data_IF_804984996374
#
_entry.id   IF_804984996374
#
_cell.length_a   1.000
_cell.length_b   1.000
_cell.length_c   1.000
_cell.angle_alpha   90.00
_cell.angle_beta   90.00
_cell.angle_gamma   90.00
#
_symmetry.space_group_name_H-M   'P 1'
#
loop_
_entity.id
_entity.type
_entity.pdbx_description
1 polymer ?
#
# COMPACT_ATOMS: atom_id res chain seq x y z
N UNK A 1 -12.39 -16.99 -15.74
CA UNK A 1 -14.01 -16.32 -15.81
C UNK A 1 -13.50 -16.15 -14.00
N UNK A 2 -12.73 -14.77 -13.49
CA UNK A 2 -12.86 -13.95 -12.36
C UNK A 2 -14.11 -13.64 -11.72
N UNK A 3 -14.62 -14.23 -10.80
CA UNK A 3 -15.74 -13.80 -9.86
C UNK A 3 -16.04 -12.10 -10.17
N UNK A 4 -16.67 -11.43 -10.33
CA UNK A 4 -17.10 -9.67 -9.78
C UNK A 4 -17.32 -10.18 -8.28
N UNK A 5 -16.38 -10.15 -7.30
CA UNK A 5 -15.90 -10.17 -5.98
C UNK A 5 -16.01 -8.98 -4.79
N UNK A 6 -17.00 -7.52 -5.74
CA UNK A 6 -16.34 -6.46 -4.78
C UNK A 6 -17.88 -6.62 -3.75
N UNK A 7 -19.22 -7.52 -4.35
CA UNK A 7 -19.95 -7.21 -3.53
C UNK A 7 -20.26 -8.39 -2.59
N UNK A 8 -19.96 -9.51 -2.36
CA UNK A 8 -19.96 -10.53 -1.23
C UNK A 8 -19.81 -10.24 -0.07
N UNK A 9 -18.20 -9.22 0.00
CA UNK A 9 -17.73 -8.71 1.26
C UNK A 9 -18.29 -7.93 2.35
N UNK A 10 -19.24 -6.59 1.32
CA UNK A 10 -19.86 -6.06 2.35
C UNK A 10 -21.37 -6.59 2.65
N UNK A 11 -21.77 -7.45 2.40
CA UNK A 11 -23.20 -8.66 2.43
C UNK A 11 -22.67 -9.15 3.92
N UNK A 12 -21.39 -9.39 3.52
CA UNK A 12 -20.45 -10.52 4.84
C UNK A 12 -20.48 -9.90 5.99
N UNK A 13 -20.38 -8.12 5.72
CA UNK A 13 -19.92 -7.06 6.79
C UNK A 13 -21.05 -6.72 7.75
N UNK A 14 -22.23 -6.62 7.26
CA UNK A 14 -23.34 -6.29 7.25
C UNK A 14 -23.90 -7.41 8.33
N UNK A 15 -23.87 -8.08 7.97
CA UNK A 15 -24.49 -9.68 8.76
C UNK A 15 -23.41 -9.44 9.99
N UNK A 16 -22.40 -9.56 10.11
CA UNK A 16 -21.41 -9.30 11.26
C UNK A 16 -22.10 -8.55 12.22
N UNK A 17 -21.97 -6.93 11.71
CA UNK A 17 -22.31 -5.93 12.28
C UNK A 17 -23.13 -5.37 12.85
N UNK A 18 -24.04 -5.92 11.90
CA UNK A 18 -25.89 -5.54 12.46
C UNK A 18 -26.03 -4.35 12.73
N UNK A 19 -25.68 -3.22 11.71
CA UNK A 19 -25.92 -1.73 11.89
C UNK A 19 -27.24 -1.25 11.49
N UNK A 20 -27.41 -0.43 12.57
CA UNK A 20 -29.26 0.09 12.58
C UNK A 20 -28.93 1.18 12.21
N UNK A 21 -29.69 1.93 11.43
CA UNK A 21 -29.66 3.01 11.04
C UNK A 21 -28.98 3.59 9.91
N UNK A 22 -28.92 5.39 9.62
CA UNK A 22 -28.02 5.02 8.33
C UNK A 22 -26.62 5.48 8.41
N UNK A 23 -26.22 5.83 9.80
CA UNK A 23 -25.16 6.43 9.71
C UNK A 23 -24.26 5.06 10.17
N UNK A 24 -24.54 3.71 10.79
CA UNK A 24 -24.00 2.84 10.74
C UNK A 24 -23.91 1.67 9.84
N UNK A 25 -25.06 2.18 8.69
CA UNK A 25 -25.05 1.43 7.84
C UNK A 25 -23.62 2.13 6.12
N UNK A 26 -23.63 3.63 6.62
CA UNK A 26 -22.75 4.40 5.69
C UNK A 26 -21.26 3.44 6.11
N UNK A 27 -21.51 3.72 7.91
CA UNK A 27 -19.65 3.28 8.02
C UNK A 27 -19.26 1.47 8.14
N UNK A 28 -20.47 0.46 7.55
CA UNK A 28 -20.11 -0.01 7.03
C UNK A 28 -19.90 -0.38 5.88
N UNK A 29 -20.76 0.03 5.02
CA UNK A 29 -20.44 0.11 3.57
C UNK A 29 -19.05 1.17 3.59
N UNK A 30 -18.58 1.61 3.86
CA UNK A 30 -17.45 2.58 4.17
C UNK A 30 -16.15 1.86 4.67
N UNK A 31 -16.06 1.09 5.67
CA UNK A 31 -15.63 -0.13 5.17
C UNK A 31 -14.79 -1.41 4.73
N UNK A 32 -16.47 -1.37 4.01
CA UNK A 32 -16.17 -2.81 3.18
C UNK A 32 -15.04 -2.27 1.85
N UNK A 33 -15.38 -0.96 1.79
CA UNK A 33 -15.00 -0.01 0.10
C UNK A 33 -13.64 0.49 1.05
N UNK A 34 -12.96 0.60 2.02
CA UNK A 34 -12.06 0.56 2.37
C UNK A 34 -10.71 -0.52 2.19
N UNK A 35 -11.44 -1.83 2.97
CA UNK A 35 -10.79 -2.86 2.77
C UNK A 35 -10.89 -3.64 1.33
N UNK A 36 -11.30 -3.27 0.25
CA UNK A 36 -11.57 -3.72 -0.97
C UNK A 36 -10.62 -2.63 -1.58
N UNK A 37 -10.39 -1.31 -1.70
CA UNK A 37 -8.67 -0.52 -2.14
C UNK A 37 -8.16 -1.17 -1.29
N UNK A 38 -7.62 -1.01 -0.44
CA UNK A 38 -6.39 -1.71 0.25
C UNK A 38 -5.79 -3.14 0.15
N UNK A 39 -6.66 -3.98 -0.15
CA UNK A 39 -6.49 -5.44 -1.08
C UNK A 39 -6.30 -5.51 -2.34
N UNK A 40 -6.97 -4.55 -2.78
CA UNK A 40 -6.61 -4.56 -4.48
C UNK A 40 -4.79 -3.42 -4.67
N UNK A 41 -4.53 -2.59 -3.69
CA UNK A 41 -3.27 -1.89 -3.64
C UNK A 41 -2.61 -2.82 -3.55
N UNK A 42 -2.71 -3.63 -2.84
CA UNK A 42 -1.54 -5.07 -2.39
C UNK A 42 -1.18 -5.88 -3.41
N UNK A 43 -2.40 -6.15 -4.20
CA UNK A 43 -2.56 -6.96 -5.25
C UNK A 43 -1.06 -6.76 -6.02
N UNK A 44 -1.91 -5.33 -6.57
CA UNK A 44 -1.07 -4.21 -7.56
C UNK A 44 0.43 -4.36 -7.15
N UNK A 45 0.25 -4.28 -6.12
CA UNK A 45 2.51 -4.08 -5.58
C UNK A 45 2.88 -5.27 -5.78
N UNK A 46 2.09 -6.27 -5.38
CA UNK A 46 2.79 -7.58 -5.56
C UNK A 46 3.21 -7.73 -7.15
N UNK A 47 2.08 -7.21 -8.04
CA UNK A 47 2.54 -7.73 -9.32
C UNK A 47 3.30 -6.91 -9.97
N UNK A 48 3.58 -5.75 -9.88
CA UNK A 48 4.27 -4.35 -9.53
C UNK A 48 5.69 -5.66 -9.59
N UNK A 49 6.32 -5.48 -8.20
CA UNK A 49 7.08 -6.21 -8.01
C UNK A 49 7.85 -7.79 -8.73
N UNK A 50 6.59 -8.21 -8.83
CA UNK A 50 7.05 -9.58 -9.55
C UNK A 50 7.40 -9.48 -10.83
N UNK A 51 6.68 -8.38 -11.48
CA UNK A 51 7.20 -7.72 -12.82
C UNK A 51 8.78 -7.11 -12.85
N UNK A 52 8.94 -6.50 -12.05
CA UNK A 52 10.34 -5.97 -12.03
C UNK A 52 11.33 -6.98 -12.34
N UNK A 53 11.17 -8.09 -10.98
CA UNK A 53 11.80 -8.89 -10.43
C UNK A 53 12.04 -10.41 -11.56
N UNK A 54 10.95 -10.76 -12.46
CA UNK A 54 10.88 -11.56 -13.01
C UNK A 54 10.41 -10.79 -14.48
N UNK A 55 11.36 -10.31 -15.41
CA UNK A 55 11.17 -9.43 -16.62
C UNK A 55 10.99 -10.68 -17.56
N UNK A 56 10.19 -10.48 -18.47
CA UNK A 56 9.79 -11.17 -19.80
C UNK A 56 10.94 -11.01 -20.71
N UNK A 57 11.65 -12.39 -20.95
CA UNK A 57 12.95 -13.01 -21.97
C UNK A 57 12.26 -12.57 -23.27
N UNK A 58 13.09 -11.89 -23.88
CA UNK A 58 12.12 -11.91 -25.68
C UNK A 58 13.59 -12.20 -26.47
N UNK A 59 13.32 -13.19 -27.49
CA UNK A 59 14.60 -13.71 -28.06
C UNK A 59 14.56 -12.20 -29.40
N UNK A 60 16.06 -12.01 -29.15
CA UNK A 60 16.46 -10.68 -29.80
C UNK A 60 16.91 -11.36 -31.31
N UNK A 61 16.54 -12.28 -31.57
CA UNK A 61 17.86 -13.48 -32.69
C UNK A 61 17.11 -13.99 -33.91
N UNK A 62 15.75 -13.21 -34.34
CA UNK A 62 14.52 -13.81 -34.73
C UNK A 62 14.57 -12.92 -36.06
N UNK A 63 15.74 -12.91 -36.95
CA UNK A 63 15.70 -12.67 -38.52
C UNK A 63 14.93 -11.41 -38.98
N UNK A 64 15.92 -10.54 -39.12
CA UNK A 64 15.04 -8.94 -40.24
C UNK A 64 14.19 -9.31 -41.08
N UNK A 65 13.03 -9.82 -41.29
CA UNK A 65 12.17 -10.11 -42.70
C UNK A 65 10.53 -10.50 -42.01
N UNK A 66 10.56 -10.51 -40.71
CA UNK A 66 9.09 -10.32 -40.28
C UNK A 66 8.64 -8.79 -39.59
N UNK A 67 9.62 -7.46 -39.88
CA UNK A 67 9.54 -6.22 -39.35
C UNK A 67 8.16 -5.81 -39.92
N UNK A 68 7.03 -6.33 -40.73
CA UNK A 68 6.00 -5.34 -40.92
C UNK A 68 4.83 -5.78 -40.20
N UNK A 69 4.98 -6.50 -39.00
CA UNK A 69 4.11 -6.42 -38.32
C UNK A 69 4.55 -6.65 -36.81
N UNK A 70 3.90 -5.45 -36.08
CA UNK A 70 4.09 -5.10 -34.57
C UNK A 70 5.66 -4.50 -34.46
N UNK A 71 5.61 -3.53 -34.16
CA UNK A 71 6.69 -2.82 -33.46
C UNK A 71 7.27 -2.79 -32.48
N UNK A 72 7.98 -3.83 -32.52
CA UNK A 72 9.15 -3.05 -31.20
C UNK A 72 9.24 -4.51 -30.01
N UNK A 73 8.90 -5.65 -30.45
CA UNK A 73 9.22 -6.67 -29.62
C UNK A 73 9.37 -8.19 -30.34
N UNK A 74 10.72 -8.36 -30.04
CA UNK A 74 11.02 -9.90 -30.55
C UNK A 74 10.14 -11.06 -30.27
N UNK A 75 10.52 -12.24 -30.68
CA UNK A 75 9.74 -13.48 -30.53
C UNK A 75 9.79 -13.53 -28.82
N UNK A 76 8.72 -13.48 -27.87
CA UNK A 76 8.74 -14.42 -26.69
C UNK A 76 9.10 -15.47 -26.41
N UNK A 77 10.03 -16.02 -25.80
CA UNK A 77 11.17 -16.98 -25.68
C UNK A 77 10.44 -17.35 -24.19
N UNK A 78 10.11 -16.72 -23.18
CA UNK A 78 9.70 -17.03 -21.63
C UNK A 78 8.92 -16.10 -21.83
N UNK A 79 7.79 -15.73 -21.47
CA UNK A 79 7.06 -15.41 -20.75
C UNK A 79 7.16 -14.29 -19.15
N UNK A 80 8.38 -14.93 -18.66
CA UNK A 80 7.77 -14.85 -17.43
C UNK A 80 7.02 -15.19 -16.56
N UNK A 81 7.22 -14.97 -15.22
CA UNK A 81 5.78 -14.81 -14.47
C UNK A 81 4.76 -13.78 -14.61
N UNK A 82 3.18 -14.04 -15.34
CA UNK A 82 2.61 -13.20 -15.59
C UNK A 82 1.93 -12.33 -14.83
N UNK A 83 2.79 -11.28 -14.83
CA UNK A 83 2.15 -10.08 -14.16
C UNK A 83 0.98 -9.41 -14.77
N UNK A 84 -0.26 -9.75 -15.04
CA UNK A 84 -1.23 -9.53 -15.66
C UNK A 84 -1.47 -7.94 -16.05
N UNK A 85 0.04 -6.97 -15.37
CA UNK A 85 0.34 -5.58 -16.40
C UNK A 85 1.35 -5.71 -16.99
N UNK A 86 1.57 -4.63 -17.61
CA UNK A 86 2.98 -4.44 -18.26
C UNK A 86 3.57 -3.70 -16.97
N UNK A 87 4.75 -4.68 -16.31
CA UNK A 87 5.48 -3.54 -15.29
C UNK A 87 5.51 -2.18 -15.53
N UNK A 88 5.73 -1.45 -16.67
CA UNK A 88 6.19 0.17 -16.64
C UNK A 88 4.45 0.73 -16.71
N UNK A 89 3.37 0.17 -16.62
CA UNK A 89 2.51 1.14 -16.31
C UNK A 89 1.91 0.92 -15.23
N UNK A 90 2.58 0.08 -14.17
CA UNK A 90 2.47 -0.41 -12.82
C UNK A 90 2.97 0.76 -11.71
N UNK A 91 4.39 1.04 -12.16
CA UNK A 91 5.04 2.31 -11.19
C UNK A 91 4.44 3.44 -11.37
N UNK A 92 4.00 4.11 -12.07
CA UNK A 92 3.76 5.36 -11.84
C UNK A 92 2.07 5.09 -10.76
N UNK A 93 1.59 4.01 -10.76
CA UNK A 93 -0.11 3.78 -10.34
C UNK A 93 0.61 2.93 -8.39
N UNK A 94 1.86 1.85 -8.71
CA UNK A 94 2.34 2.22 -7.34
C UNK A 94 2.64 3.31 -6.49
N UNK A 95 3.07 4.11 -7.23
CA UNK A 95 3.67 5.44 -5.96
C UNK A 95 2.79 6.36 -5.56
N UNK A 96 1.52 6.44 -6.43
CA UNK A 96 0.50 7.11 -6.19
C UNK A 96 0.21 6.01 -5.09
N UNK A 97 -0.71 3.96 -5.26
CA UNK A 97 -1.53 4.03 -4.91
C UNK A 97 -0.96 3.78 -3.32
N UNK A 98 0.54 3.76 -2.96
CA UNK A 98 0.88 3.49 -1.39
C UNK A 98 1.27 4.91 -1.20
N UNK A 99 1.17 5.70 -1.32
CA UNK A 99 0.59 7.31 -0.97
C UNK A 99 -0.95 7.36 -0.27
N UNK A 100 -1.97 6.54 -0.82
CA UNK A 100 -2.92 6.60 -0.42
C UNK A 100 -3.85 5.46 0.59
N UNK A 101 -2.43 4.14 0.19
CA UNK A 101 -2.94 3.07 1.04
C UNK A 101 -2.66 3.61 2.64
N UNK A 102 -1.75 3.79 2.86
CA UNK A 102 -1.49 4.75 4.63
C UNK A 102 -2.96 5.41 4.86
N UNK A 103 -3.30 6.51 3.79
CA UNK A 103 -4.47 7.24 4.06
C UNK A 103 -6.15 6.55 4.15
N UNK A 104 -5.48 5.50 3.52
CA UNK A 104 -7.00 4.80 3.48
C UNK A 104 -7.23 3.65 4.83
N UNK A 105 -5.92 3.29 4.90
CA UNK A 105 -5.74 2.66 6.71
C UNK A 105 -6.63 3.29 7.97
N UNK A 106 -5.71 4.77 7.52
CA UNK A 106 -6.18 5.40 8.52
C UNK A 106 -7.32 6.09 8.79
N UNK A 107 -8.40 6.04 7.43
CA UNK A 107 -9.73 5.89 7.06
C UNK A 107 -10.36 5.02 7.55
N UNK A 108 -10.03 3.37 7.29
CA UNK A 108 -10.56 2.18 7.69
C UNK A 108 -10.85 2.15 9.23
N UNK A 109 -9.42 2.73 9.98
CA UNK A 109 -9.41 2.63 11.60
C UNK A 109 -10.20 3.78 11.97
N UNK A 110 -10.47 4.49 11.51
CA UNK A 110 -11.16 5.87 11.86
C UNK A 110 -12.85 5.20 11.90
N UNK A 111 -13.18 4.66 10.63
CA UNK A 111 -14.45 4.43 10.68
C UNK A 111 -14.96 3.03 11.44
N UNK A 112 -13.93 2.11 11.70
CA UNK A 112 -13.64 0.87 12.69
C UNK A 112 -14.31 1.55 13.71
N UNK A 113 -13.40 2.54 14.64
CA UNK A 113 -13.89 2.69 15.59
C UNK A 113 -14.68 3.99 16.01
N UNK A 114 -15.51 4.20 15.02
CA UNK A 114 -16.71 5.27 15.47
C UNK A 114 -17.88 3.73 15.52
N UNK A 115 -17.87 3.01 14.26
CA UNK A 115 -18.76 2.03 14.30
C UNK A 115 -18.91 1.28 15.74
N UNK A 116 -17.71 0.45 16.02
CA UNK A 116 -17.73 0.54 17.51
C UNK A 116 -18.31 1.04 18.68
N UNK A 117 -17.96 2.34 18.62
CA UNK A 117 -18.57 3.28 19.37
C UNK A 117 -19.64 3.27 19.66
N UNK A 118 -20.43 3.72 18.07
CA UNK A 118 -22.06 3.45 18.35
C UNK A 118 -23.06 2.39 18.99
N UNK A 119 -22.05 0.99 18.45
CA UNK A 119 -22.62 -0.08 18.11
C UNK A 119 -22.61 -0.22 20.17
N UNK A 120 -21.46 -0.25 20.96
CA UNK A 120 -20.84 0.11 22.29
C UNK A 120 -22.36 1.18 23.17
N UNK A 121 -22.60 1.97 22.54
CA UNK A 121 -23.12 2.94 23.14
C UNK A 121 -24.43 2.89 23.58
N UNK A 122 -25.03 1.96 22.08
CA UNK A 122 -26.37 1.52 22.05
C UNK A 122 -26.49 0.64 22.63
N UNK A 123 -25.45 -0.94 23.09
CA UNK A 123 -25.44 -1.93 24.36
C UNK A 123 -25.51 -0.92 26.09
N UNK A 124 -25.62 0.31 25.90
CA UNK A 124 -25.85 0.67 27.27
C UNK A 124 -24.58 0.79 27.89
N UNK A 125 -23.06 1.30 27.05
CA UNK A 125 -22.03 1.70 27.60
C UNK A 125 -21.35 3.05 27.80
N UNK A 126 -21.64 3.46 28.62
CA UNK A 126 -20.90 4.95 28.50
C UNK A 126 -19.56 5.19 27.95
N UNK A 127 -19.13 5.99 27.20
CA UNK A 127 -18.02 5.82 26.18
C UNK A 127 -17.83 7.36 26.21
N UNK A 128 -16.54 7.85 26.92
CA UNK A 128 -16.36 9.45 26.39
C UNK A 128 -15.72 9.62 25.84
N UNK A 129 -16.48 11.10 25.24
CA UNK A 129 -16.22 11.78 24.32
C UNK A 129 -15.19 11.89 23.40
N UNK A 130 -15.25 11.98 21.76
CA UNK A 130 -13.75 12.27 20.98
C UNK A 130 -12.87 13.14 21.69
N UNK A 131 -12.27 12.34 21.89
CA UNK A 131 -10.66 13.78 22.16
C UNK A 131 -10.34 13.92 20.93
N UNK A 132 -9.60 15.01 20.49
CA UNK A 132 -8.84 15.25 19.79
C UNK A 132 -7.51 16.14 20.78
N UNK A 133 -6.35 15.57 20.62
CA UNK A 133 -5.21 15.79 21.18
C UNK A 133 -4.10 16.29 20.11
N UNK A 134 -3.90 17.51 20.58
CA UNK A 134 -2.72 17.72 19.45
C UNK A 134 -1.16 17.76 20.37
N UNK A 135 -0.64 17.20 19.75
CA UNK A 135 0.74 16.82 19.87
C UNK A 135 1.95 17.42 18.94
N UNK A 136 2.64 18.61 19.49
CA UNK A 136 3.94 19.50 19.12
C UNK A 136 5.31 18.20 19.50
N UNK A 137 5.17 17.99 17.88
CA UNK A 137 7.05 17.61 18.16
C UNK A 137 7.95 18.47 17.81
N UNK A 138 9.10 18.27 18.46
CA UNK A 138 10.15 19.46 18.05
C UNK A 138 11.07 18.50 18.25
N UNK A 139 11.82 18.39 16.77
CA UNK A 139 13.09 17.94 16.40
C UNK A 139 14.34 19.11 17.31
N UNK A 140 14.81 18.38 17.43
CA UNK A 140 16.07 19.13 18.02
C UNK A 140 16.98 18.98 17.13
N UNK A 141 17.75 20.44 16.33
CA UNK A 141 18.58 19.56 15.38
C UNK A 141 19.62 19.57 15.93
N UNK A 142 19.92 17.94 15.19
CA UNK A 142 21.63 17.74 15.71
C UNK A 142 22.05 18.26 14.64
N UNK A 143 22.98 19.00 15.59
CA UNK A 143 24.33 20.11 14.73
C UNK A 143 25.08 18.81 13.75
N UNK A 144 25.48 19.48 12.64
CA UNK A 144 26.68 18.46 12.19
C UNK A 144 28.02 18.36 12.95
N UNK A 145 28.53 17.60 13.53
CA UNK A 145 29.66 17.68 13.61
C UNK A 145 30.12 16.31 15.38
N UNK A 146 30.18 15.17 14.82
CA UNK A 146 30.65 14.22 15.67
C UNK A 146 31.24 13.05 14.84
N UNK A 147 32.21 13.21 13.14
CA UNK A 147 33.20 12.50 12.49
C UNK A 147 34.50 12.96 14.08
N UNK A 148 34.76 11.36 13.89
CA UNK A 148 36.26 11.18 15.12
C UNK A 148 37.38 11.75 14.30
N UNK A 149 38.07 13.14 15.80
CA UNK A 149 38.98 13.34 14.83
C UNK A 149 40.35 12.03 15.89
N UNK A 150 40.65 11.13 14.87
CA UNK A 150 41.61 10.65 15.44
C UNK A 150 42.93 11.24 15.65
N UNK A 151 43.32 11.72 16.69
CA UNK A 151 44.58 13.07 16.97
C UNK A 151 45.40 11.22 17.52
N UNK A 152 46.47 11.63 15.82
CA UNK A 152 47.49 10.25 16.35
C UNK A 152 48.61 11.11 17.28
N UNK A 153 48.78 10.76 18.14
CA UNK A 153 49.83 11.66 18.80
C UNK A 153 51.45 10.40 18.45
N UNK A 154 52.27 11.36 17.87
CA UNK A 154 53.75 11.29 18.33
C UNK A 154 54.69 10.68 19.07
N UNK A 155 54.91 8.91 19.06
CA UNK A 155 56.42 9.45 20.23
C UNK A 155 57.38 10.25 20.04
N UNK A 156 57.99 10.68 21.22
CA UNK A 156 59.22 11.23 21.26
C UNK A 156 60.00 10.73 22.49
N UNK A 157 60.62 9.75 22.48
CA UNK A 157 61.75 9.14 23.20
C UNK A 157 62.54 10.54 23.88
N UNK A 158 62.97 9.95 24.80
CA UNK A 158 64.66 11.19 24.98
C UNK A 158 65.17 12.00 25.42
N UNK A 159 65.29 12.28 27.23
CA UNK A 159 66.15 12.55 27.75
C UNK A 159 66.74 12.45 28.91
#
# INVERSE_FOLDING_TARGET
>A
MMPNCVAPRCETLSGKKNPVGVIEQHLVESIGLHMMRLQRAARLEGEYITGVLNPPIRDRDRNLMSAVVEETCGALVDPGSPAPMQCGSVQPLVSLYQRYMTAIEQQLYRALHELERLQRMRRGEHLPAPAAVDVTVHAEPHGPDSFGESSNKPVLEGS
#
